data_IF_345160572866
#
_entry.id   IF_345160572866
#
_cell.length_a   1.000
_cell.length_b   1.000
_cell.length_c   1.000
_cell.angle_alpha   90.00
_cell.angle_beta   90.00
_cell.angle_gamma   90.00
#
_symmetry.space_group_name_H-M   'P 1'
#
loop_
_entity.id
_entity.type
_entity.pdbx_description
1 polymer ?
#
# COMPACT_ATOMS: atom_id res chain seq x y z
N UNK A 1 -6.32 -43.61 -33.62
CA UNK A 1 -5.78 -41.90 -33.81
C UNK A 1 -6.34 -41.64 -32.14
N UNK A 2 -5.60 -41.44 -31.04
CA UNK A 2 -6.10 -41.82 -29.84
C UNK A 2 -5.32 -40.24 -29.41
N UNK A 3 -6.38 -39.73 -28.43
CA UNK A 3 -6.71 -38.27 -28.05
C UNK A 3 -6.24 -38.20 -26.96
N UNK A 4 -4.73 -37.46 -26.95
CA UNK A 4 -3.89 -36.69 -25.87
C UNK A 4 -4.85 -36.29 -25.12
N UNK A 5 -4.77 -36.37 -23.64
CA UNK A 5 -5.42 -36.28 -22.63
C UNK A 5 -4.24 -35.64 -22.05
N UNK A 6 -4.55 -34.49 -21.86
CA UNK A 6 -3.97 -33.30 -21.34
C UNK A 6 -3.91 -33.57 -19.69
N UNK A 7 -2.46 -33.39 -19.74
CA UNK A 7 -1.28 -33.52 -18.36
C UNK A 7 -2.15 -32.35 -17.27
N UNK A 8 -2.84 -33.32 -15.83
CA UNK A 8 -2.89 -32.96 -15.07
C UNK A 8 -1.90 -32.34 -14.35
N UNK A 9 -1.35 -30.75 -14.50
CA UNK A 9 -0.09 -30.44 -13.63
C UNK A 9 -0.81 -30.49 -11.78
N UNK A 10 -0.33 -31.69 -11.28
CA UNK A 10 -0.47 -31.78 -9.45
C UNK A 10 0.72 -30.28 -8.93
N UNK A 11 -0.09 -29.51 -9.07
CA UNK A 11 0.45 -28.13 -7.96
C UNK A 11 1.00 -29.00 -6.46
N UNK A 12 2.02 -29.46 -6.68
CA UNK A 12 2.21 -29.77 -4.92
C UNK A 12 2.26 -28.80 -4.05
N UNK A 13 1.46 -28.79 -3.16
CA UNK A 13 1.83 -27.61 -2.13
C UNK A 13 3.23 -27.96 -1.23
N UNK A 14 4.03 -26.64 -1.96
CA UNK A 14 5.31 -26.52 -0.89
C UNK A 14 5.11 -25.08 0.04
N UNK A 15 4.59 -25.49 1.02
CA UNK A 15 4.77 -24.27 1.96
C UNK A 15 5.50 -24.61 2.78
N UNK A 16 5.98 -23.68 2.85
CA UNK A 16 7.27 -22.94 3.78
C UNK A 16 6.95 -21.82 4.70
N UNK A 17 7.47 -21.81 6.09
CA UNK A 17 7.23 -20.90 6.98
C UNK A 17 7.92 -20.51 7.65
N UNK A 18 8.49 -19.67 8.53
CA UNK A 18 9.42 -18.91 9.05
C UNK A 18 8.69 -18.02 9.86
N UNK A 19 9.25 -17.89 10.67
CA UNK A 19 8.78 -16.54 12.35
C UNK A 19 9.83 -15.64 12.25
N UNK A 20 8.67 -14.36 11.80
CA UNK A 20 9.04 -13.11 12.39
C UNK A 20 8.89 -13.07 14.03
N UNK A 21 10.14 -12.37 14.35
CA UNK A 21 10.36 -12.67 15.86
C UNK A 21 9.98 -10.97 16.53
N UNK A 22 8.48 -10.52 16.17
CA UNK A 22 7.86 -9.75 16.45
C UNK A 22 7.39 -9.48 18.06
N UNK A 23 6.57 -8.87 19.10
CA UNK A 23 6.13 -8.36 20.13
C UNK A 23 5.54 -10.24 20.50
N UNK A 24 4.95 -10.39 19.62
CA UNK A 24 3.65 -11.47 19.51
C UNK A 24 3.75 -12.84 18.45
N UNK A 25 4.86 -12.69 18.08
CA UNK A 25 5.68 -14.13 17.30
C UNK A 25 4.74 -14.33 15.92
N UNK A 26 4.97 -13.60 14.83
CA UNK A 26 4.02 -14.36 13.60
C UNK A 26 4.75 -15.15 12.76
N UNK A 27 3.52 -16.02 12.75
CA UNK A 27 4.05 -17.13 11.09
C UNK A 27 4.13 -16.32 9.74
N UNK A 28 5.04 -16.18 8.94
CA UNK A 28 5.15 -15.78 7.90
C UNK A 28 5.03 -17.18 6.49
N UNK A 29 4.00 -17.32 6.03
CA UNK A 29 3.88 -18.42 5.08
C UNK A 29 3.55 -17.90 3.84
N UNK A 30 4.68 -18.99 3.28
CA UNK A 30 4.75 -18.81 1.97
C UNK A 30 3.82 -19.45 1.02
N UNK A 31 2.85 -19.13 0.62
CA UNK A 31 1.78 -19.70 0.00
C UNK A 31 1.65 -19.66 -1.73
N UNK A 32 1.55 -20.49 -2.15
CA UNK A 32 1.05 -20.47 -3.44
C UNK A 32 -0.31 -21.74 -4.11
N UNK A 33 -0.24 -21.57 -5.87
CA UNK A 33 -1.40 -22.44 -6.19
C UNK A 33 -2.89 -21.95 -5.46
N UNK A 34 -3.96 -23.42 -5.46
CA UNK A 34 -5.08 -23.14 -5.13
C UNK A 34 -5.31 -22.23 -3.89
N UNK A 35 -4.78 -22.02 -2.69
CA UNK A 35 -4.44 -21.64 -1.55
C UNK A 35 -4.38 -20.09 -1.90
N UNK A 36 -3.26 -19.83 -2.57
CA UNK A 36 -3.20 -18.03 -3.20
C UNK A 36 -4.27 -17.61 -4.31
N UNK A 37 -4.67 -18.59 -4.63
CA UNK A 37 -5.86 -17.99 -5.92
C UNK A 37 -7.17 -17.63 -4.82
N UNK A 38 -7.31 -18.59 -3.71
CA UNK A 38 -8.77 -18.38 -3.25
C UNK A 38 -8.43 -17.41 -2.09
N UNK A 39 -7.00 -16.77 -1.84
CA UNK A 39 -6.65 -15.49 -0.76
C UNK A 39 -7.09 -14.33 -1.84
N UNK A 40 -6.34 -14.41 -2.86
CA UNK A 40 -6.56 -13.03 -4.04
C UNK A 40 -8.01 -13.33 -4.30
N UNK A 41 -8.73 -14.03 -4.64
CA UNK A 41 -10.26 -13.81 -5.07
C UNK A 41 -11.24 -13.58 -4.14
N UNK A 42 -11.02 -13.61 -2.76
CA UNK A 42 -11.63 -12.43 -2.14
C UNK A 42 -11.87 -11.05 -2.11
N UNK A 43 -13.21 -10.69 -1.94
CA UNK A 43 -13.36 -9.15 -2.26
C UNK A 43 -12.90 -8.62 -0.49
N UNK A 44 -11.82 -7.65 -0.92
CA UNK A 44 -12.03 -6.94 0.48
C UNK A 44 -11.73 -5.25 -0.11
N UNK A 45 -11.42 -4.46 0.46
CA UNK A 45 -11.53 -2.68 0.64
C UNK A 45 -11.16 -2.97 -0.67
N UNK A 46 -10.01 -3.19 -1.41
CA UNK A 46 -9.38 -3.11 -2.71
C UNK A 46 -10.05 -3.20 -3.70
N UNK A 47 -10.78 -4.17 -3.69
CA UNK A 47 -11.50 -4.52 -4.45
C UNK A 47 -13.14 -4.05 -4.57
N UNK A 48 -13.70 -3.50 -3.38
CA UNK A 48 -15.04 -3.32 -3.47
C UNK A 48 -14.80 -1.55 -3.68
N UNK A 49 -13.34 -1.11 -3.68
CA UNK A 49 -13.76 -0.08 -4.40
C UNK A 49 -12.80 0.48 -5.48
N UNK A 50 -13.08 -0.72 -6.02
CA UNK A 50 -12.75 -0.40 -7.66
C UNK A 50 -14.04 0.53 -8.38
N UNK A 51 -12.93 1.09 -9.16
CA UNK A 51 -13.65 1.76 -10.35
C UNK A 51 -14.42 1.07 -11.69
N UNK A 52 -15.14 1.46 -12.67
CA UNK A 52 -14.67 0.58 -13.87
C UNK A 52 -13.65 1.38 -14.60
N UNK A 53 -12.45 2.26 -14.40
CA UNK A 53 -11.48 2.24 -14.60
C UNK A 53 -9.95 1.70 -14.39
N UNK A 54 -10.62 1.33 -12.82
CA UNK A 54 -9.36 0.39 -12.19
C UNK A 54 -9.50 -0.77 -12.97
N UNK A 55 -10.52 -1.79 -13.36
CA UNK A 55 -10.48 -3.00 -14.04
C UNK A 55 -10.31 -2.08 -15.35
N UNK A 56 -10.42 -1.89 -16.16
CA UNK A 56 -9.89 -1.62 -17.14
C UNK A 56 -8.47 -1.24 -17.87
N UNK A 57 -7.85 -0.29 -17.04
CA UNK A 57 -6.32 -0.21 -16.98
C UNK A 57 -5.51 -1.35 -16.75
N UNK A 58 -6.30 -1.99 -15.59
CA UNK A 58 -5.42 -3.22 -14.78
C UNK A 58 -5.99 -4.37 -16.00
N UNK A 59 -6.26 -4.58 -16.39
CA UNK A 59 -6.66 -5.68 -17.67
C UNK A 59 -6.08 -5.43 -19.04
N UNK A 60 -6.13 -3.86 -19.09
CA UNK A 60 -5.97 -3.72 -20.66
C UNK A 60 -7.24 -3.56 -21.44
N UNK A 61 -8.07 -3.94 -20.95
CA UNK A 61 -9.44 -4.69 -21.35
C UNK A 61 -10.51 -3.48 -21.33
N UNK A 62 -11.52 -3.41 -22.16
CA UNK A 62 -12.72 -2.24 -22.69
C UNK A 62 -13.46 -3.22 -21.84
N UNK A 63 -14.49 -2.69 -20.82
CA UNK A 63 -15.43 -3.04 -19.85
C UNK A 63 -15.19 -4.31 -19.22
N UNK A 64 -14.39 -4.78 -18.64
CA UNK A 64 -14.24 -6.15 -18.13
C UNK A 64 -14.80 -6.40 -16.64
N UNK A 65 -15.05 -7.42 -16.34
CA UNK A 65 -15.79 -7.85 -14.96
C UNK A 65 -14.90 -7.86 -14.08
N UNK A 66 -15.48 -8.41 -12.82
CA UNK A 66 -14.63 -8.65 -11.53
C UNK A 66 -13.83 -10.14 -11.68
N UNK A 67 -14.86 -10.99 -12.50
CA UNK A 67 -14.14 -12.01 -12.67
C UNK A 67 -13.34 -12.21 -14.20
N UNK A 68 -13.15 -11.40 -14.77
CA UNK A 68 -11.92 -11.30 -15.38
C UNK A 68 -10.86 -10.83 -14.97
N UNK A 69 -11.04 -9.96 -13.87
CA UNK A 69 -9.48 -9.87 -12.65
C UNK A 69 -9.51 -11.17 -12.22
N UNK A 70 -10.48 -11.63 -11.33
CA UNK A 70 -10.09 -12.82 -11.02
C UNK A 70 -9.17 -14.20 -11.68
N UNK A 71 -9.50 -14.00 -12.57
CA UNK A 71 -8.94 -15.27 -13.64
C UNK A 71 -8.06 -14.71 -14.16
N UNK A 72 -7.69 -13.15 -14.01
CA UNK A 72 -6.35 -12.79 -14.83
C UNK A 72 -4.92 -12.52 -13.16
N UNK A 73 -5.39 -12.19 -12.34
CA UNK A 73 -5.02 -12.61 -11.12
C UNK A 73 -3.93 -13.73 -11.10
N UNK A 74 -4.98 -14.75 -10.96
CA UNK A 74 -5.02 -16.21 -10.55
C UNK A 74 -3.61 -16.78 -11.72
N UNK A 75 -4.15 -16.23 -12.94
CA UNK A 75 -3.08 -16.74 -14.08
C UNK A 75 -1.23 -15.87 -13.25
N UNK A 76 -1.30 -14.90 -12.69
CA UNK A 76 0.13 -14.18 -12.15
C UNK A 76 0.62 -14.68 -11.47
N UNK A 77 0.02 -15.49 -10.48
CA UNK A 77 0.77 -16.57 -9.36
C UNK A 77 1.71 -17.50 -9.60
N UNK A 78 3.03 -17.62 -9.04
CA UNK A 78 3.99 -18.35 -8.97
C UNK A 78 4.53 -19.56 -8.06
N UNK A 79 4.74 -20.48 -8.21
CA UNK A 79 5.02 -21.26 -6.76
C UNK A 79 6.26 -21.12 -6.56
N UNK A 80 6.43 -20.87 -5.47
CA UNK A 80 7.94 -20.68 -4.80
C UNK A 80 8.62 -21.77 -4.88
N UNK A 81 9.78 -21.56 -5.47
CA UNK A 81 11.24 -22.73 -5.75
C UNK A 81 12.43 -22.33 -4.75
N UNK A 82 12.99 -23.59 -4.79
CA UNK A 82 14.40 -23.45 -3.45
C UNK A 82 15.10 -22.05 -3.71
N UNK A 83 15.08 -21.58 -4.46
CA UNK A 83 15.82 -19.93 -4.73
C UNK A 83 15.17 -18.90 -4.13
N UNK A 84 13.90 -18.72 -4.61
CA UNK A 84 13.13 -17.68 -4.49
C UNK A 84 12.61 -18.32 -2.86
N UNK A 85 12.81 -19.10 -2.39
CA UNK A 85 12.45 -19.23 -0.73
C UNK A 85 13.29 -19.12 -0.09
N UNK A 86 15.16 -19.49 -0.43
CA UNK A 86 15.70 -19.36 0.40
C UNK A 86 16.20 -17.19 0.16
N UNK A 87 16.25 -16.94 -0.81
CA UNK A 87 15.92 -15.66 -0.57
C UNK A 87 14.90 -14.63 0.64
N UNK A 88 13.29 -14.89 0.75
CA UNK A 88 12.25 -14.95 1.63
C UNK A 88 13.22 -15.46 2.54
N UNK A 89 13.93 -16.40 3.01
CA UNK A 89 14.68 -17.06 4.29
C UNK A 89 15.80 -15.77 4.76
N UNK A 90 16.60 -15.59 3.83
CA UNK A 90 17.78 -14.59 3.85
C UNK A 90 16.99 -13.33 4.58
N UNK A 91 15.87 -12.70 4.25
CA UNK A 91 15.43 -11.57 4.31
C UNK A 91 14.78 -11.86 5.35
N UNK A 92 14.07 -12.83 5.70
CA UNK A 92 13.55 -12.52 7.54
C UNK A 92 14.24 -12.77 8.39
N UNK A 93 15.63 -13.44 8.41
CA UNK A 93 16.68 -13.83 9.01
C UNK A 93 17.59 -12.29 9.14
N UNK A 94 17.53 -11.51 8.40
CA UNK A 94 18.38 -10.40 8.55
C UNK A 94 17.27 -8.94 9.04
N UNK A 95 15.74 -9.45 8.91
CA UNK A 95 14.60 -8.52 9.44
C UNK A 95 14.76 -8.59 10.86
N UNK A 96 15.28 -10.08 11.21
CA UNK A 96 14.66 -10.84 12.57
C UNK A 96 15.83 -10.08 13.48
N UNK A 97 17.37 -10.15 12.86
CA UNK A 97 18.63 -9.75 13.68
C UNK A 97 18.98 -8.52 13.56
N UNK A 98 18.50 -7.57 12.78
CA UNK A 98 18.86 -6.59 12.39
C UNK A 98 17.75 -5.27 12.65
N UNK A 99 16.58 -5.82 12.49
CA UNK A 99 15.17 -4.91 13.29
C UNK A 99 15.08 -5.55 14.85
N UNK A 100 15.67 -6.03 15.24
CA UNK A 100 15.17 -6.99 16.66
C UNK A 100 14.40 -6.80 17.79
N UNK A 101 15.10 -4.73 17.99
CA UNK A 101 14.59 -4.00 18.84
C UNK A 101 13.65 -3.37 18.55
N UNK A 102 13.21 -3.03 16.90
CA UNK A 102 11.81 -2.10 16.78
C UNK A 102 11.08 -3.60 16.98
N UNK A 103 11.17 -4.45 15.90
CA UNK A 103 10.18 -5.68 15.87
C UNK A 103 9.61 -6.00 17.68
N UNK A 104 10.50 -5.86 18.41
CA UNK A 104 9.66 -5.98 19.59
C UNK A 104 9.19 -5.16 20.50
N UNK A 105 8.52 -3.53 19.52
CA UNK A 105 7.45 -2.82 19.62
C UNK A 105 6.28 -2.98 18.81
N UNK A 106 6.06 -4.24 17.67
CA UNK A 106 5.28 -4.58 16.68
C UNK A 106 4.70 -5.57 16.76
N UNK A 107 3.20 -5.41 17.36
CA UNK A 107 2.26 -6.61 17.44
C UNK A 107 1.29 -6.88 15.69
N UNK A 108 1.65 -7.75 14.88
CA UNK A 108 1.24 -8.31 13.77
C UNK A 108 0.16 -9.27 13.84
N UNK A 109 -0.52 -9.76 12.83
CA UNK A 109 -1.38 -10.91 13.10
C UNK A 109 -0.72 -12.21 12.94
N UNK A 110 -1.41 -13.24 13.40
CA UNK A 110 -0.24 -14.44 14.09
C UNK A 110 -0.18 -15.11 12.59
N UNK A 111 -0.47 -14.76 11.49
CA UNK A 111 0.08 -15.55 10.27
C UNK A 111 -0.18 -14.31 9.26
N UNK A 112 0.60 -13.98 8.59
CA UNK A 112 0.83 -13.20 7.57
C UNK A 112 1.40 -14.24 6.27
N UNK A 113 0.29 -13.99 5.14
CA UNK A 113 0.96 -15.09 3.84
C UNK A 113 1.44 -14.18 2.78
N UNK A 114 2.37 -14.68 2.06
CA UNK A 114 3.18 -14.25 1.28
C UNK A 114 2.83 -14.79 -0.13
N UNK A 115 2.06 -13.96 -1.28
CA UNK A 115 2.23 -14.82 -2.75
C UNK A 115 3.38 -14.07 -3.27
N UNK A 116 3.81 -15.14 -4.12
CA UNK A 116 5.10 -14.51 -5.47
C UNK A 116 3.93 -14.98 -6.64
N UNK A 117 4.31 -13.67 -7.32
CA UNK A 117 3.70 -13.28 -8.74
C UNK A 117 4.54 -13.16 -10.18
N UNK A 118 4.15 -13.28 -11.24
CA UNK A 118 5.09 -12.44 -12.07
C UNK A 118 4.96 -11.61 -12.39
N UNK A 119 4.46 -10.25 -11.41
CA UNK A 119 4.06 -8.88 -11.43
C UNK A 119 3.43 -8.62 -12.79
N UNK A 120 2.35 -9.01 -13.36
CA UNK A 120 1.76 -8.94 -14.15
C UNK A 120 0.64 -7.85 -13.50
N UNK A 121 0.01 -8.45 -12.43
CA UNK A 121 -1.02 -7.99 -11.49
C UNK A 121 -0.92 -6.43 -11.07
N UNK A 122 0.05 -5.96 -10.64
CA UNK A 122 0.22 -4.81 -10.30
C UNK A 122 1.66 -4.01 -10.92
N UNK A 123 2.10 -4.32 -12.22
CA UNK A 123 3.09 -3.70 -13.05
C UNK A 123 4.39 -3.66 -12.37
N UNK A 124 4.31 -4.98 -11.69
CA UNK A 124 5.96 -5.48 -10.72
C UNK A 124 6.05 -4.52 -9.53
N UNK A 125 4.90 -3.51 -8.91
CA UNK A 125 4.97 -3.42 -7.57
C UNK A 125 4.77 -4.26 -6.62
N UNK A 126 5.72 -4.34 -5.31
CA UNK A 126 4.71 -5.29 -4.02
C UNK A 126 3.62 -4.42 -4.01
N UNK A 127 2.01 -5.37 -3.32
CA UNK A 127 0.93 -5.07 -2.24
C UNK A 127 1.08 -5.95 -1.33
N UNK A 128 -0.08 -5.04 -0.90
CA UNK A 128 -0.93 -5.83 0.22
C UNK A 128 -2.06 -6.04 -0.26
N UNK A 129 -2.98 -7.35 0.48
CA UNK A 129 -4.02 -7.47 0.74
C UNK A 129 -4.72 -7.74 1.70
N UNK A 130 -5.92 -7.97 1.20
CA UNK A 130 -6.43 -8.27 3.13
C UNK A 130 -6.28 -7.96 4.43
N UNK A 131 -6.42 -8.82 5.55
CA UNK A 131 -5.72 -8.23 6.60
C UNK A 131 -4.09 -8.93 6.87
N UNK A 132 -3.81 -9.51 6.21
CA UNK A 132 -2.62 -10.40 6.21
C UNK A 132 -1.60 -11.30 5.32
N UNK A 133 -2.37 -10.40 3.80
CA UNK A 133 -1.36 -10.81 2.82
C UNK A 133 -0.21 -10.02 2.02
N UNK A 134 0.60 -10.25 2.02
CA UNK A 134 2.03 -9.14 0.95
C UNK A 134 1.90 -10.47 -0.64
N UNK A 135 1.84 -9.49 -1.39
CA UNK A 135 1.62 -9.92 -2.72
C UNK A 135 3.25 -9.47 -2.80
N UNK A 136 4.38 -10.26 -3.52
CA UNK A 136 5.51 -9.73 -3.92
C UNK A 136 5.88 -10.30 -5.32
N UNK A 137 6.39 -9.71 -6.52
CA UNK A 137 6.67 -10.02 -7.70
C UNK A 137 7.98 -10.50 -7.91
N UNK A 138 8.62 -11.76 -8.75
CA UNK A 138 9.53 -12.12 -8.91
C UNK A 138 10.67 -11.81 -8.99
N UNK A 139 10.60 -10.26 -9.48
CA UNK A 139 11.48 -9.01 -9.96
C UNK A 139 11.48 -8.24 -9.16
N UNK A 140 10.83 -8.04 -7.95
CA UNK A 140 11.56 -7.70 -6.15
C UNK A 140 12.55 -8.49 -6.00
N UNK A 141 11.66 -9.99 -5.61
CA UNK A 141 12.52 -11.25 -4.80
C UNK A 141 14.04 -11.34 -5.46
N UNK A 142 14.07 -11.31 -6.63
CA UNK A 142 15.36 -11.67 -7.20
C UNK A 142 16.34 -10.18 -7.68
N UNK A 143 15.72 -9.06 -7.25
CA UNK A 143 15.89 -7.86 -6.84
C UNK A 143 17.10 -7.31 -5.95
N UNK A 144 17.67 -6.62 -5.95
CA UNK A 144 18.68 -6.43 -4.78
C UNK A 144 18.35 -5.20 -3.54
N UNK A 145 16.86 -5.13 -3.39
CA UNK A 145 16.19 -4.06 -2.96
C UNK A 145 15.26 -4.97 -1.68
N UNK A 146 15.26 -6.32 -2.20
CA UNK A 146 14.20 -6.98 -1.17
C UNK A 146 13.58 -6.55 0.09
N UNK A 147 14.83 -6.84 0.90
CA UNK A 147 14.61 -6.57 2.48
C UNK A 147 14.08 -4.96 3.05
N UNK A 148 14.41 -4.20 2.24
CA UNK A 148 13.63 -2.82 2.20
C UNK A 148 12.35 -2.94 1.79
N UNK A 149 11.88 -3.53 0.70
CA UNK A 149 10.52 -3.87 0.36
C UNK A 149 10.13 -4.43 0.94
N UNK A 150 10.20 -5.77 1.22
CA UNK A 150 9.49 -6.47 2.38
C UNK A 150 9.06 -5.38 3.77
N UNK A 151 10.33 -5.20 4.09
CA UNK A 151 9.97 -4.09 5.34
C UNK A 151 8.70 -3.06 5.44
N UNK A 152 8.78 -2.57 4.44
CA UNK A 152 7.59 -1.32 3.46
C UNK A 152 6.37 -2.21 3.05
N UNK A 153 6.27 -3.28 3.01
CA UNK A 153 5.11 -3.84 2.88
C UNK A 153 4.30 -4.42 4.32
N UNK A 154 5.68 -4.65 5.17
CA UNK A 154 5.01 -5.71 6.82
C UNK A 154 4.56 -3.83 7.52
N UNK A 155 4.77 -3.00 6.76
CA UNK A 155 4.26 -1.53 7.31
C UNK A 155 3.06 -1.82 7.05
N UNK A 156 2.60 -2.15 6.18
CA UNK A 156 0.78 -1.97 5.83
C UNK A 156 0.30 -3.14 5.87
N UNK A 157 0.80 -4.22 6.46
CA UNK A 157 -0.11 -5.38 7.18
C UNK A 157 0.07 -4.82 9.16
N UNK A 158 1.00 -3.95 9.28
CA UNK A 158 1.00 -3.21 10.76
C UNK A 158 -0.22 -2.66 10.86
N UNK A 159 0.18 -1.74 9.85
CA UNK A 159 -0.79 -0.13 10.08
C UNK A 159 -2.38 -0.43 10.30
N UNK A 160 -2.88 -1.74 9.45
CA UNK A 160 -4.02 -2.05 9.44
C UNK A 160 -4.80 -2.83 9.89
N UNK A 161 -3.56 -3.57 11.17
CA UNK A 161 -4.55 -4.78 11.96
C UNK A 161 -4.73 -3.78 13.05
N UNK A 162 -5.82 -4.05 13.75
CA UNK A 162 -7.00 -4.09 14.34
C UNK A 162 -6.19 -3.72 15.89
N UNK A 163 -5.31 -3.97 16.35
CA UNK A 163 -4.78 -3.44 17.29
C UNK A 163 -3.95 -2.34 17.53
N UNK A 164 -3.60 -1.77 16.11
CA UNK A 164 -2.43 -0.77 15.58
C UNK A 164 -3.58 0.18 14.80
N UNK A 165 -4.62 1.01 14.82
CA UNK A 165 -5.21 1.75 13.92
C UNK A 165 -5.34 3.10 14.61
N UNK A 166 -5.29 3.02 15.73
CA UNK A 166 -5.37 4.23 16.66
C UNK A 166 -3.59 4.95 16.29
N UNK A 167 -2.66 3.87 16.25
CA UNK A 167 -1.57 4.18 16.27
C UNK A 167 -1.18 5.03 14.72
N UNK A 168 -2.11 4.13 14.49
CA UNK A 168 -1.98 4.50 12.28
C UNK A 168 -2.48 5.95 12.45
N UNK A 169 -3.78 6.12 13.10
CA UNK A 169 -4.73 7.70 13.09
C UNK A 169 -3.12 8.55 13.84
N UNK A 170 -2.69 8.40 14.30
CA UNK A 170 -1.53 9.32 14.98
C UNK A 170 0.01 9.51 14.26
N UNK A 171 0.35 8.53 13.72
CA UNK A 171 1.39 8.64 12.65
C UNK A 171 0.64 9.26 11.27
N UNK A 172 -0.72 9.40 10.82
CA UNK A 172 -1.11 10.26 10.10
C UNK A 172 -0.87 11.82 10.01
N UNK A 173 -1.57 11.71 11.47
CA UNK A 173 -1.75 12.96 12.27
C UNK A 173 0.27 13.68 12.28
N UNK A 174 0.69 12.93 12.23
CA UNK A 174 2.21 13.22 12.24
C UNK A 174 2.90 13.83 11.60
N UNK A 175 2.76 13.60 10.20
CA UNK A 175 2.59 13.99 8.92
C UNK A 175 1.92 15.07 8.34
N UNK A 176 0.59 15.90 8.62
CA UNK A 176 -0.27 16.45 8.40
C UNK A 176 -1.96 15.67 7.91
N UNK A 177 -1.69 14.45 8.15
CA UNK A 177 -2.94 14.28 8.02
C UNK A 177 -4.00 13.74 8.72
N UNK A 178 -5.17 14.41 8.76
CA UNK A 178 -5.97 14.40 9.32
C UNK A 178 -7.33 13.23 9.27
N UNK A 179 -7.62 12.46 10.48
CA UNK A 179 -8.87 11.71 9.99
C UNK A 179 -10.40 12.72 9.60
N UNK A 180 -11.32 12.29 8.57
CA UNK A 180 -12.63 12.84 9.08
C UNK A 180 -13.53 12.37 9.63
N UNK A 181 -14.49 13.55 10.10
CA UNK A 181 -15.42 12.75 11.27
C UNK A 181 -16.07 11.74 10.71
N UNK A 182 -16.53 10.54 11.51
CA UNK A 182 -16.98 9.26 10.41
C UNK A 182 -18.56 10.13 10.11
N UNK A 183 -18.94 10.62 10.26
CA UNK A 183 -20.40 11.23 9.91
C UNK A 183 -20.69 12.01 9.08
N UNK A 184 -19.43 12.67 8.26
CA UNK A 184 -18.93 13.06 7.34
C UNK A 184 -18.28 12.42 6.09
N UNK A 185 -18.96 11.04 5.58
CA UNK A 185 -18.18 10.22 4.79
C UNK A 185 -18.15 11.37 3.02
N UNK A 186 -16.74 11.02 2.42
CA UNK A 186 -16.84 11.87 1.72
C UNK A 186 -17.43 10.87 0.20
N UNK A 187 -18.62 11.14 -0.04
CA UNK A 187 -19.29 10.61 -1.47
C UNK A 187 -18.58 11.77 -2.83
N UNK A 188 -17.67 10.93 -3.62
CA UNK A 188 -17.14 11.10 -4.54
C UNK A 188 -18.41 11.24 -5.72
N UNK A 189 -18.44 12.91 -6.83
CA UNK A 189 -18.97 12.68 -7.60
C UNK A 189 -19.44 11.42 -8.91
N UNK A 190 -20.31 11.09 -8.99
CA UNK A 190 -20.52 10.43 -10.29
C UNK A 190 -19.16 10.29 -10.97
N UNK A 191 -19.42 11.41 -11.67
CA UNK A 191 -18.02 11.99 -12.84
C UNK A 191 -16.32 11.53 -12.62
N UNK A 192 -16.29 11.77 -11.09
CA UNK A 192 -14.70 10.77 -10.74
C UNK A 192 -14.71 9.63 -9.97
N UNK A 193 -16.01 9.10 -9.42
CA UNK A 193 -16.14 7.77 -9.11
C UNK A 193 -15.78 6.60 -9.97
N UNK A 194 -16.33 7.10 -11.31
CA UNK A 194 -15.68 6.59 -12.64
C UNK A 194 -14.62 6.32 -13.04
N UNK A 195 -13.73 7.52 -12.79
CA UNK A 195 -12.66 7.50 -13.21
C UNK A 195 -11.30 7.01 -12.13
N UNK A 196 -11.77 7.10 -10.73
CA UNK A 196 -10.95 6.78 -9.54
C UNK A 196 -9.83 5.50 -9.48
N UNK A 197 -8.64 5.36 -9.13
CA UNK A 197 -8.44 4.94 -9.36
C UNK A 197 -7.93 3.72 -7.76
N UNK A 198 -7.56 2.77 -7.17
CA UNK A 198 -7.73 2.76 -6.33
C UNK A 198 -6.01 1.97 -5.99
N UNK A 199 -5.22 2.44 -4.81
CA UNK A 199 -4.44 2.03 -4.47
C UNK A 199 -4.56 0.59 -3.34
N UNK A 200 -3.82 -0.19 -3.83
CA UNK A 200 -4.56 -1.49 -2.52
C UNK A 200 -3.73 -1.89 -1.00
N UNK A 201 -3.12 -0.80 -0.72
CA UNK A 201 -2.25 -0.16 0.33
C UNK A 201 -3.29 0.61 0.85
N UNK A 202 -3.60 1.37 0.36
CA UNK A 202 -4.50 2.71 1.05
C UNK A 202 -6.13 2.81 0.38
N UNK A 203 -6.83 1.84 0.20
CA UNK A 203 -8.15 1.46 -0.17
C UNK A 203 -9.13 2.42 0.28
N UNK A 204 -8.72 2.19 1.53
CA UNK A 204 -9.90 3.80 2.33
C UNK A 204 -9.16 4.96 2.56
N UNK A 205 -8.36 5.54 1.72
CA UNK A 205 -7.71 7.01 1.97
C UNK A 205 -8.78 8.10 1.99
N UNK A 206 -9.39 8.17 1.53
CA UNK A 206 -10.44 9.35 1.51
C UNK A 206 -11.11 9.36 2.93
N UNK A 207 -10.70 9.06 3.60
CA UNK A 207 -11.22 9.44 5.05
C UNK A 207 -10.23 10.03 5.64
N UNK A 208 -9.26 10.81 5.14
CA UNK A 208 -8.49 11.61 5.85
C UNK A 208 -8.40 12.63 5.00
N UNK A 209 -8.01 13.67 5.39
CA UNK A 209 -7.41 15.30 5.09
C UNK A 209 -5.83 15.70 5.11
N UNK A 210 -5.64 16.47 4.32
CA UNK A 210 -4.34 17.76 4.71
C UNK A 210 -4.89 18.96 4.56
N UNK A 211 -4.14 19.72 5.01
CA UNK A 211 -4.52 21.52 5.06
C UNK A 211 -2.83 22.09 4.27
N UNK A 212 -3.78 22.28 2.86
CA UNK A 212 -2.92 22.80 2.57
C UNK A 212 -2.55 24.28 1.85
N UNK A 213 -1.55 25.07 2.14
CA UNK A 213 -2.04 26.74 1.26
C UNK A 213 -1.05 26.74 0.26
N UNK A 214 -2.05 27.27 -0.84
CA UNK A 214 -1.23 27.30 -2.52
C UNK A 214 -0.43 28.05 -2.72
N UNK A 215 0.69 27.77 -3.79
CA UNK A 215 2.01 28.60 -3.90
C UNK A 215 1.58 29.61 -4.26
N UNK A 216 1.76 31.02 -3.75
CA UNK A 216 1.30 32.46 -4.82
C UNK A 216 0.17 32.90 -3.76
N UNK A 217 -0.29 32.16 -2.81
CA UNK A 217 -1.97 33.10 -2.55
C UNK A 217 -1.40 33.68 -1.26
N UNK A 218 -1.56 35.40 -1.59
CA UNK A 218 -1.02 35.99 -0.70
C UNK A 218 -2.31 36.64 0.70
N UNK A 219 -3.70 35.74 -0.01
CA UNK A 219 -4.92 35.94 1.30
C UNK A 219 -4.27 34.98 2.63
N UNK A 220 -3.28 33.93 2.26
CA UNK A 220 -2.95 32.93 3.60
C UNK A 220 -3.91 32.30 3.27
N UNK A 221 -5.22 32.11 2.49
CA UNK A 221 -6.37 30.46 2.54
C UNK A 221 -5.56 29.19 2.90
N UNK A 222 -5.68 28.43 3.77
CA UNK A 222 -5.34 27.36 4.17
C UNK A 222 -7.02 26.06 3.41
N UNK A 223 -6.42 25.42 2.38
CA UNK A 223 -7.36 24.24 1.89
C UNK A 223 -7.46 23.40 2.93
N UNK A 224 -8.44 22.32 3.27
CA UNK A 224 -8.81 20.99 3.38
C UNK A 224 -8.57 20.25 1.89
N UNK A 225 -7.76 19.31 2.23
CA UNK A 225 -7.66 18.48 0.79
C UNK A 225 -7.80 16.96 0.95
N UNK A 226 -8.72 16.32 0.38
CA UNK A 226 -8.34 14.85 0.36
C UNK A 226 -7.06 14.41 -0.57
N UNK A 227 -6.60 13.69 -0.34
CA UNK A 227 -5.83 12.38 -1.54
C UNK A 227 -6.63 11.55 -2.75
N UNK A 228 -6.59 11.59 -3.57
CA UNK A 228 -7.18 10.87 -4.46
C UNK A 228 -6.18 10.69 -5.69
N UNK A 229 -6.43 9.34 -5.97
CA UNK A 229 -5.68 9.01 -7.02
C UNK A 229 -6.82 8.86 -8.43
N UNK A 230 -6.79 9.45 -9.27
CA UNK A 230 -7.60 9.38 -10.63
C UNK A 230 -6.82 8.94 -12.37
N UNK A 231 -8.01 8.45 -13.06
CA UNK A 231 -7.19 8.47 -14.63
C UNK A 231 -6.59 10.41 -15.13
N UNK A 232 -5.48 10.21 -15.83
CA UNK A 232 -5.43 11.41 -16.42
C UNK A 232 -5.90 11.88 -17.55
N UNK A 233 -6.47 10.73 -18.32
CA UNK A 233 -7.41 10.69 -19.44
C UNK A 233 -7.98 9.59 -19.57
N UNK A 234 -8.88 9.38 -20.66
CA UNK A 234 -9.60 8.32 -21.04
C UNK A 234 -8.57 7.13 -21.10
N UNK A 235 -9.28 5.39 -20.98
CA UNK A 235 -8.84 4.51 -21.16
C UNK A 235 -8.84 4.09 -22.76
N UNK A 236 -7.63 3.47 -23.40
CA UNK A 236 -7.30 3.62 -24.50
C UNK A 236 -6.09 2.16 -24.46
N UNK A 237 -6.57 1.12 -25.15
CA UNK A 237 -6.19 -0.15 -24.98
C UNK A 237 -4.72 0.09 -25.79
N UNK A 238 -4.05 0.98 -26.86
CA UNK A 238 -3.31 1.40 -27.35
C UNK A 238 -2.30 2.13 -26.69
N UNK A 239 -2.76 2.62 -25.14
CA UNK A 239 -1.60 3.80 -25.10
C UNK A 239 -1.01 3.41 -24.00
N UNK A 240 -1.49 2.53 -23.39
CA UNK A 240 -0.40 1.47 -22.54
C UNK A 240 -0.88 0.23 -21.76
N UNK A 241 -0.01 -0.66 -21.62
CA UNK A 241 -0.41 -1.29 -20.40
C UNK A 241 0.17 -1.78 -19.48
N UNK A 242 0.69 -0.46 -18.85
CA UNK A 242 0.78 -0.19 -17.48
C UNK A 242 0.13 0.83 -17.15
N UNK A 243 -0.54 0.36 -16.13
CA UNK A 243 -2.03 1.32 -15.32
C UNK A 243 -1.37 3.00 -14.56
N UNK A 244 0.15 2.87 -14.23
CA UNK A 244 0.84 3.81 -13.42
C UNK A 244 0.63 4.96 -14.76
N UNK A 245 0.95 4.79 -16.10
CA UNK A 245 0.86 5.82 -16.97
C UNK A 245 -0.30 6.43 -16.57
N UNK A 246 -1.58 6.35 -16.80
CA UNK A 246 -2.67 6.53 -16.19
C UNK A 246 -3.29 7.50 -15.13
N UNK A 247 -2.17 7.37 -13.89
CA UNK A 247 -2.37 7.20 -12.66
C UNK A 247 -2.04 9.09 -12.42
N UNK A 248 -2.80 9.36 -12.03
CA UNK A 248 -2.45 11.16 -11.81
C UNK A 248 -2.81 11.41 -9.81
N UNK A 249 -1.70 11.56 -9.32
CA UNK A 249 -1.94 11.25 -7.83
C UNK A 249 -2.33 12.89 -7.75
N UNK A 250 -3.01 13.34 -6.78
CA UNK A 250 -3.33 14.95 -6.55
C UNK A 250 -4.59 14.83 -5.14
N UNK A 251 -4.67 16.11 -4.80
CA UNK A 251 -5.48 16.16 -3.99
C UNK A 251 -7.09 16.91 -3.94
N UNK A 252 -7.98 16.89 -3.95
CA UNK A 252 -9.54 17.15 -4.20
C UNK A 252 -9.82 18.32 -2.92
N UNK A 253 -9.87 19.56 -3.22
CA UNK A 253 -10.47 20.48 -2.60
C UNK A 253 -11.79 20.11 -1.29
N UNK A 254 -12.03 20.54 -0.37
CA UNK A 254 -13.54 20.40 -0.30
C UNK A 254 -13.46 21.40 0.85
N UNK A 255 -15.15 21.15 0.94
CA UNK A 255 -15.63 21.70 2.31
C UNK A 255 -15.31 21.98 3.67
N UNK A 256 -14.66 23.25 4.05
CA UNK A 256 -14.34 23.28 5.06
C UNK A 256 -15.36 22.79 6.42
N UNK A 257 -16.64 22.91 6.28
CA UNK A 257 -17.44 22.54 7.09
C UNK A 257 -18.15 20.95 6.87
N UNK A 258 -18.40 20.37 5.79
CA UNK A 258 -19.11 19.55 5.21
C UNK A 258 -17.75 17.97 5.17
N UNK A 259 -16.89 18.84 4.32
CA UNK A 259 -15.93 17.88 3.99
C UNK A 259 -15.97 17.08 2.79
N UNK A 260 -16.95 17.23 2.36
CA UNK A 260 -17.35 17.34 0.73
C UNK A 260 -16.43 17.57 -0.24
N UNK A 261 -16.33 17.30 -1.42
CA UNK A 261 -15.47 17.61 -2.78
C UNK A 261 -16.84 19.04 -2.82
N UNK A 262 -15.64 19.93 -2.97
CA UNK A 262 -16.53 21.50 -3.62
C UNK A 262 -16.98 21.06 -5.03
N UNK A 263 -18.16 22.10 -5.45
CA UNK A 263 -18.44 21.80 -6.66
C UNK A 263 -18.61 23.37 -7.37
N UNK A 264 -17.97 23.59 -8.58
CA UNK A 264 -16.91 22.65 -9.23
C UNK A 264 -16.43 22.44 -8.67
N UNK A 265 -15.55 20.53 -8.94
CA UNK A 265 -14.55 19.93 -8.49
C UNK A 265 -13.28 21.00 -8.84
N UNK A 266 -12.33 20.89 -7.47
CA UNK A 266 -11.13 22.19 -7.28
C UNK A 266 -10.29 21.39 -6.50
N UNK A 267 -9.28 21.43 -7.66
CA UNK A 267 -7.79 20.41 -7.03
C UNK A 267 -6.59 21.36 -6.76
N UNK A 268 -6.35 20.53 -5.42
CA UNK A 268 -4.64 21.55 -5.54
C UNK A 268 -3.57 20.44 -5.24
N UNK A 269 -2.37 20.40 -6.71
CA UNK A 269 -1.81 18.97 -6.39
C UNK A 269 -0.64 19.49 -5.38
N UNK A 270 0.41 18.42 -5.25
CA UNK A 270 1.27 18.33 -4.11
C UNK A 270 2.39 19.43 -4.71
N UNK A 271 2.28 19.82 -5.68
CA UNK A 271 2.99 20.63 -6.38
C UNK A 271 3.10 22.24 -6.10
N UNK A 272 1.78 22.31 -6.22
CA UNK A 272 1.08 23.53 -6.11
C UNK A 272 1.22 24.05 -4.56
N UNK A 273 1.30 23.00 -3.69
CA UNK A 273 1.18 23.33 -1.97
C UNK A 273 2.53 23.42 -1.80
N UNK A 274 2.82 24.70 -1.34
CA UNK A 274 3.48 25.17 -0.53
C UNK A 274 4.31 25.01 0.96
N UNK A 275 3.01 24.60 1.53
CA UNK A 275 3.70 23.40 3.46
C UNK A 275 3.51 22.29 2.82
N UNK A 276 3.22 21.30 1.82
CA UNK A 276 2.81 20.10 1.97
C UNK A 276 4.29 19.55 2.25
N UNK A 277 5.60 19.57 1.72
CA UNK A 277 7.05 18.84 2.04
C UNK A 277 7.49 19.84 3.72
N UNK A 278 7.01 20.25 4.53
CA UNK A 278 7.30 20.87 5.31
C UNK A 278 6.38 19.97 6.39
N UNK A 279 5.70 19.95 6.49
CA UNK A 279 4.42 18.35 6.87
C UNK A 279 4.71 17.13 6.82
N UNK A 280 5.41 16.78 5.60
CA UNK A 280 4.93 15.37 5.73
C UNK A 280 6.30 15.22 5.47
N UNK A 281 7.72 16.05 5.64
CA UNK A 281 9.24 15.33 5.54
C UNK A 281 9.78 15.72 4.01
N UNK A 282 10.89 15.24 3.81
CA UNK A 282 11.45 14.98 2.46
C UNK A 282 12.32 13.94 1.97
N UNK A 283 12.43 12.48 3.37
CA UNK A 283 12.91 11.66 2.91
C UNK A 283 12.38 10.62 1.79
N UNK A 284 11.53 10.98 1.17
CA UNK A 284 10.82 10.16 0.42
C UNK A 284 10.09 10.95 -1.16
N UNK A 285 10.14 10.59 -2.52
CA UNK A 285 8.95 11.08 -3.57
C UNK A 285 8.37 10.22 -3.75
N UNK A 286 7.97 9.43 -2.72
CA UNK A 286 6.53 7.95 -3.46
C UNK A 286 4.95 8.47 -2.51
N UNK A 287 4.82 10.06 -2.67
CA UNK A 287 4.09 10.74 -1.95
C UNK A 287 2.23 10.40 -2.35
N UNK A 288 1.91 9.26 -3.51
CA UNK A 288 0.80 9.00 -3.66
C UNK A 288 -0.35 8.99 -2.88
N UNK A 289 0.00 8.34 -1.67
CA UNK A 289 -0.83 8.46 -0.29
C UNK A 289 -0.08 8.52 0.98
N UNK A 290 -0.30 8.97 2.34
CA UNK A 290 -0.02 9.08 3.46
C UNK A 290 0.23 7.61 3.77
N UNK A 291 0.04 6.74 3.28
CA UNK A 291 0.19 5.33 3.88
C UNK A 291 1.82 5.43 3.33
N UNK A 292 2.07 5.17 2.14
CA UNK A 292 3.69 5.16 1.73
C UNK A 292 4.40 5.96 2.36
N UNK A 293 3.97 7.48 1.97
CA UNK A 293 5.21 8.01 3.00
C UNK A 293 5.42 7.47 4.11
N UNK A 294 4.63 6.99 5.80
CA UNK A 294 5.05 6.35 6.08
C UNK A 294 5.56 4.90 5.93
N UNK A 295 5.14 3.92 4.91
CA UNK A 295 6.01 3.07 4.99
C UNK A 295 7.39 2.69 4.28
N UNK A 296 7.63 4.18 3.94
CA UNK A 296 8.68 4.58 3.60
C UNK A 296 9.56 4.72 4.42
N UNK A 297 9.22 5.75 5.41
CA UNK A 297 9.62 6.26 6.84
C UNK A 297 9.83 4.88 7.45
N UNK A 298 8.99 3.96 7.80
CA UNK A 298 8.81 2.61 8.54
C UNK A 298 10.62 2.15 8.28
N UNK A 299 10.33 1.66 6.94
CA UNK A 299 11.61 1.20 6.47
C UNK A 299 12.75 1.45 6.81
N UNK A 300 12.76 3.02 6.51
CA UNK A 300 13.94 3.57 7.40
C UNK A 300 14.13 3.52 8.72
N UNK A 301 12.97 3.77 9.65
CA UNK A 301 13.10 3.43 10.83
C UNK A 301 13.83 2.37 11.60
N UNK A 302 12.87 1.22 10.85
CA UNK A 302 13.77 -0.28 11.00
C UNK A 302 14.77 -0.82 10.83
N UNK A 303 15.01 -0.29 9.82
CA UNK A 303 16.46 -0.24 9.12
C UNK A 303 17.70 0.57 9.57
N UNK A 304 17.76 1.35 9.92
CA UNK A 304 18.31 2.62 10.08
C UNK A 304 18.92 3.58 11.70
N UNK A 305 19.31 2.49 12.50
CA UNK A 305 20.13 2.83 13.72
C UNK A 305 21.12 3.80 13.20
N UNK A 306 22.09 3.69 12.15
CA UNK A 306 23.19 4.66 11.61
C UNK A 306 22.65 5.46 10.60
N UNK A 307 21.54 5.13 10.18
CA UNK A 307 21.96 6.38 8.69
C UNK A 307 20.75 7.71 8.83
N UNK A 308 20.31 8.26 10.24
CA UNK A 308 20.05 9.27 10.68
C UNK A 308 20.57 10.65 10.03
N UNK A 309 21.81 10.43 10.08
CA UNK A 309 22.38 11.41 9.72
C UNK A 309 22.64 12.13 8.37
N UNK A 310 21.89 11.02 7.71
CA UNK A 310 21.43 10.88 6.15
C UNK A 310 20.46 11.90 5.50
N UNK A 311 19.69 11.37 6.48
CA UNK A 311 18.53 11.51 6.40
C UNK A 311 17.98 13.47 5.91
N UNK A 312 17.17 13.56 4.86
CA UNK A 312 16.91 14.59 4.78
C UNK A 312 15.96 15.49 5.44
N UNK A 313 15.40 14.06 6.39
CA UNK A 313 14.02 14.79 7.70
C UNK A 313 14.28 13.74 8.34
N UNK A 314 15.09 13.30 9.64
CA UNK A 314 15.25 12.50 10.45
C UNK A 314 14.07 13.08 11.47
N UNK A 315 13.61 13.92 11.57
CA UNK A 315 12.31 14.50 12.88
C UNK A 315 10.94 13.93 12.35
N UNK A 316 11.07 13.56 11.10
CA UNK A 316 9.64 12.35 10.63
C UNK A 316 9.96 11.17 11.06
N UNK A 317 11.08 10.63 10.74
CA UNK A 317 11.51 8.90 11.28
C UNK A 317 11.72 8.92 12.53
N UNK A 318 12.02 10.36 14.19
CA UNK A 318 12.13 9.78 15.31
C UNK A 318 10.86 9.72 15.82
N UNK A 319 9.68 11.01 15.32
CA UNK A 319 8.88 10.95 15.76
C UNK A 319 7.80 9.90 15.92
N UNK A 320 8.12 9.13 14.20
CA UNK A 320 7.05 7.66 14.08
C UNK A 320 7.44 6.88 15.01
N UNK A 321 9.05 6.93 15.34
CA UNK A 321 9.70 5.69 16.75
C UNK A 321 8.55 6.53 18.02
N UNK A 322 8.44 7.41 18.25
CA UNK A 322 8.18 8.00 19.65
C UNK A 322 6.78 7.40 19.59
N UNK A 323 6.21 7.90 18.68
CA UNK A 323 4.42 7.41 18.55
C UNK A 323 4.31 5.76 18.80
N UNK A 324 5.13 5.04 18.41
CA UNK A 324 5.61 3.51 18.12
C UNK A 324 5.78 2.93 19.52
N UNK A 325 6.81 3.40 20.16
CA UNK A 325 7.29 3.22 21.63
C UNK A 325 6.23 3.91 22.45
N UNK A 326 5.65 4.48 22.42
CA UNK A 326 5.05 5.16 23.39
C UNK A 326 3.88 4.40 23.80
N UNK A 327 3.09 4.19 22.68
CA UNK A 327 1.84 3.47 22.49
C UNK A 327 2.19 1.79 22.96
N UNK A 328 3.47 1.42 23.31
CA UNK A 328 3.69 -0.51 23.71
C UNK A 328 3.74 -0.22 25.32
N UNK A 329 4.65 1.16 25.59
CA UNK A 329 4.40 1.33 27.31
C UNK A 329 2.57 1.31 27.86
N UNK A 330 2.15 2.04 27.04
CA UNK A 330 0.66 1.94 27.68
C UNK A 330 -0.32 0.87 27.70
N UNK A 331 0.45 -0.43 27.25
CA UNK A 331 0.11 -1.70 26.86
C UNK A 331 0.47 -2.67 28.01
N UNK A 332 1.62 -1.93 28.87
CA UNK A 332 2.06 -2.80 29.65
C UNK A 332 1.93 -2.64 31.05
#
# INVERSE_FOLDING_TARGET
MSVSSASSTSYSSFNKTFVLKNANLSIIELISGQQAIEELQKTDDYIANFSPFDLESRLNLSSPTIQDYFKFIAKQILAWDEETSQIMASCIEFINTTCSEQLNLLTYPPQICVVLTNGKDENNAAYCRNENVIIIPLRIVLGGHMCKIFVHELFHIWSKWHTNLTIRDELYTSIGYYKIPVKKSIELPASLQEIKMTNPDAPCVLKYYIELAKFGDKSGKIYKCTPILHASQPFDTQFSTNFFAYLKATTLILDDTTYEPLEPLQYLSYAEASNFYHQIGYNTTYIIHPEEILADNFALWMMGKDQSATLKSPTVVLRMADIISAAVKDRN
#
